data_IF_832146853659
#
_entry.id   IF_832146853659
#
_cell.length_a   1.000
_cell.length_b   1.000
_cell.length_c   1.000
_cell.angle_alpha   90.00
_cell.angle_beta   90.00
_cell.angle_gamma   90.00
#
_symmetry.space_group_name_H-M   'P 1'
#
loop_
_entity.id
_entity.type
_entity.pdbx_description
1 polymer ?
#
# COMPACT_ATOMS: atom_id res chain seq x y z
N UNK A 1 34.88 17.76 -16.93
CA UNK A 1 34.79 19.70 -16.53
C UNK A 1 32.95 19.51 -16.58
N UNK A 2 32.49 19.80 -14.91
CA UNK A 2 31.37 20.09 -14.93
C UNK A 2 30.77 21.76 -15.48
N UNK A 3 29.03 21.35 -14.92
CA UNK A 3 28.84 21.76 -14.12
C UNK A 3 27.92 21.41 -13.26
N UNK A 4 27.78 20.79 -11.59
CA UNK A 4 26.94 21.10 -10.75
C UNK A 4 25.68 22.15 -11.07
N UNK A 5 24.23 21.97 -11.19
CA UNK A 5 23.00 22.99 -11.01
C UNK A 5 22.42 22.69 -9.64
N UNK A 6 22.71 23.69 -8.55
CA UNK A 6 22.10 23.07 -7.23
C UNK A 6 20.59 23.99 -7.57
N UNK A 7 19.66 23.74 -7.52
CA UNK A 7 18.64 24.47 -7.41
C UNK A 7 17.66 24.50 -6.13
N UNK A 8 17.89 26.02 -6.06
CA UNK A 8 17.06 26.70 -4.82
C UNK A 8 15.74 26.54 -4.86
N UNK A 9 15.36 26.37 -3.81
CA UNK A 9 14.06 26.49 -3.19
C UNK A 9 13.51 27.69 -3.06
N UNK A 10 12.43 28.12 -3.83
CA UNK A 10 12.11 29.45 -3.31
C UNK A 10 10.42 29.16 -2.48
N UNK A 11 10.21 28.79 -1.34
CA UNK A 11 9.36 29.02 -0.97
C UNK A 11 8.33 29.89 -0.79
N UNK A 12 7.29 30.45 -1.87
CA UNK A 12 6.23 31.20 -1.30
C UNK A 12 5.16 31.00 -0.47
N UNK A 13 5.08 31.70 0.48
CA UNK A 13 4.36 31.90 1.01
C UNK A 13 2.60 32.11 0.99
N UNK A 14 1.80 31.37 1.04
CA UNK A 14 0.77 31.36 0.67
C UNK A 14 -0.18 30.81 2.23
N UNK A 15 -0.97 31.74 2.72
CA UNK A 15 -1.30 31.68 4.51
C UNK A 15 -2.88 30.54 4.13
N UNK A 16 -2.99 30.27 5.18
CA UNK A 16 -4.07 29.42 5.33
C UNK A 16 -4.73 28.58 4.79
N UNK A 17 -4.89 27.02 5.50
CA UNK A 17 -5.75 26.10 5.63
C UNK A 17 -5.98 24.91 3.90
N UNK A 18 -5.62 25.18 2.77
CA UNK A 18 -5.26 24.44 2.19
C UNK A 18 -3.66 24.39 0.89
N UNK A 19 -3.20 23.61 1.64
CA UNK A 19 -1.72 23.31 1.36
C UNK A 19 -2.06 22.04 0.54
N UNK A 20 -2.56 22.19 -0.32
CA UNK A 20 -2.64 21.43 -1.85
C UNK A 20 -1.03 20.93 -2.95
N UNK A 21 -0.25 20.24 -2.42
CA UNK A 21 0.69 20.32 -3.13
C UNK A 21 0.95 19.59 -4.08
N UNK A 22 0.65 20.06 -5.35
CA UNK A 22 0.87 19.69 -6.94
C UNK A 22 2.39 19.73 -7.03
N UNK A 23 3.15 18.31 -7.09
CA UNK A 23 4.81 18.05 -7.06
C UNK A 23 4.93 17.62 -8.44
N UNK A 24 5.27 18.22 -9.58
CA UNK A 24 6.09 17.82 -10.88
C UNK A 24 7.49 17.81 -11.00
N UNK A 25 7.73 16.59 -10.56
CA UNK A 25 8.93 16.15 -11.28
C UNK A 25 9.41 15.52 -12.30
N UNK A 26 9.90 16.02 -13.20
CA UNK A 26 10.49 15.95 -14.28
C UNK A 26 11.38 15.21 -14.70
N UNK A 27 12.28 14.26 -14.06
CA UNK A 27 12.71 13.07 -14.11
C UNK A 27 11.80 11.35 -14.71
N UNK A 28 11.72 11.68 -15.91
CA UNK A 28 11.26 10.02 -16.50
C UNK A 28 12.20 9.25 -15.67
N UNK A 29 12.65 8.54 -15.09
CA UNK A 29 13.14 7.08 -14.75
C UNK A 29 12.71 6.37 -15.50
N UNK A 30 13.72 6.00 -16.57
CA UNK A 30 13.71 4.89 -17.35
C UNK A 30 13.16 3.91 -16.76
N UNK A 31 12.36 3.61 -16.84
CA UNK A 31 11.44 1.88 -16.16
C UNK A 31 12.28 1.20 -16.36
N UNK A 32 12.90 0.51 -15.39
CA UNK A 32 14.07 -0.91 -15.69
C UNK A 32 12.23 -2.15 -16.33
N UNK A 33 12.63 -2.91 -16.94
CA UNK A 33 12.23 -4.08 -17.57
C UNK A 33 10.99 -4.58 -16.08
N UNK A 34 10.03 -5.27 -16.70
CA UNK A 34 9.60 -6.48 -15.70
C UNK A 34 10.66 -6.98 -14.84
N UNK A 35 11.67 -8.02 -15.64
CA UNK A 35 12.25 -8.68 -15.27
C UNK A 35 13.67 -8.13 -14.04
N UNK A 36 13.71 -6.87 -14.58
CA UNK A 36 14.69 -6.29 -13.58
C UNK A 36 14.45 -5.52 -12.52
N UNK A 37 13.17 -5.34 -12.39
CA UNK A 37 12.23 -4.76 -11.22
C UNK A 37 11.89 -6.49 -10.29
N UNK A 38 11.76 -7.15 -10.64
CA UNK A 38 11.68 -8.40 -10.16
C UNK A 38 13.12 -9.03 -9.66
N UNK A 39 14.29 -8.83 -10.13
CA UNK A 39 15.39 -9.06 -9.76
C UNK A 39 15.92 -8.02 -8.51
N UNK A 40 15.24 -6.95 -8.38
CA UNK A 40 15.62 -6.33 -6.93
C UNK A 40 14.73 -6.57 -6.30
N UNK A 41 13.68 -7.10 -6.06
CA UNK A 41 12.97 -8.15 -4.77
C UNK A 41 14.13 -8.76 -4.27
N UNK A 42 13.79 -8.80 -2.38
CA UNK A 42 14.50 -9.70 -1.68
C UNK A 42 13.78 -11.20 -1.70
N UNK A 43 14.83 -12.02 -1.37
CA UNK A 43 14.26 -13.45 -1.53
C UNK A 43 12.59 -13.43 -0.67
N UNK A 44 12.34 -14.16 -0.83
CA UNK A 44 10.69 -14.62 0.09
C UNK A 44 10.76 -15.10 1.29
N UNK A 45 10.78 -14.43 2.60
CA UNK A 45 10.49 -15.30 3.68
C UNK A 45 9.65 -15.88 4.64
N UNK A 46 9.23 -16.30 4.97
CA UNK A 46 8.12 -16.93 6.22
C UNK A 46 7.79 -16.51 7.76
N UNK A 47 6.93 -16.09 8.44
CA UNK A 47 6.87 -16.11 9.93
C UNK A 47 5.89 -17.00 10.22
N UNK A 48 6.13 -17.58 11.41
CA UNK A 48 4.92 -18.56 11.92
C UNK A 48 4.53 -17.64 13.18
N UNK A 49 3.28 -17.18 13.20
CA UNK A 49 3.02 -16.45 14.59
C UNK A 49 2.74 -18.38 15.36
N UNK A 50 3.35 -18.35 16.68
CA UNK A 50 3.32 -19.07 17.56
C UNK A 50 2.21 -19.27 18.57
N UNK A 51 1.10 -18.00 18.40
CA UNK A 51 -0.25 -18.14 19.16
C UNK A 51 -1.19 -18.74 18.47
N UNK A 52 -0.95 -18.67 16.91
CA UNK A 52 -2.39 -19.14 16.12
C UNK A 52 -1.83 -19.79 15.24
N UNK A 53 -0.69 -20.16 15.02
CA UNK A 53 0.08 -21.20 13.89
C UNK A 53 0.14 -20.79 12.57
N UNK A 54 -0.33 -19.49 12.64
CA UNK A 54 -0.45 -18.46 10.87
C UNK A 54 0.65 -18.83 10.45
N UNK A 55 1.08 -18.79 9.19
CA UNK A 55 2.04 -19.14 8.47
C UNK A 55 1.82 -17.61 7.65
N UNK A 56 2.48 -16.50 7.63
CA UNK A 56 2.45 -15.15 6.72
C UNK A 56 3.96 -15.07 5.80
N UNK A 57 4.05 -14.85 4.90
CA UNK A 57 5.05 -14.37 3.72
C UNK A 57 5.55 -13.16 3.68
N UNK A 58 6.10 -12.81 3.52
CA UNK A 58 6.88 -11.22 3.53
C UNK A 58 8.70 -11.22 2.37
N UNK A 59 8.78 -10.42 2.41
CA UNK A 59 9.96 -9.61 2.06
C UNK A 59 10.77 -8.76 2.81
N UNK A 60 11.95 -8.70 3.11
CA UNK A 60 12.64 -7.98 3.72
C UNK A 60 13.97 -7.68 2.96
N UNK A 61 13.98 -6.09 3.35
CA UNK A 61 16.06 -5.29 2.90
C UNK A 61 16.42 -4.95 3.93
N UNK A 62 17.21 -5.38 4.63
CA UNK A 62 18.29 -4.81 5.11
C UNK A 62 19.44 -4.13 4.79
N UNK A 63 19.50 -3.01 5.25
CA UNK A 63 20.20 -2.13 4.72
C UNK A 63 21.62 -2.28 5.07
N UNK A 64 22.86 -2.55 4.26
CA UNK A 64 24.21 -2.75 5.24
C UNK A 64 24.70 -1.65 5.57
N UNK A 65 24.24 -0.42 6.09
CA UNK A 65 24.78 0.39 7.00
C UNK A 65 22.96 0.71 7.57
N UNK A 66 22.94 0.01 8.80
CA UNK A 66 22.16 0.71 9.59
C UNK A 66 22.26 2.26 10.02
N UNK A 67 21.21 3.06 9.23
CA UNK A 67 20.98 4.21 9.61
C UNK A 67 19.22 4.00 10.11
N UNK A 68 20.24 3.81 11.56
CA UNK A 68 19.37 3.37 13.06
C UNK A 68 18.28 4.68 13.42
N UNK A 69 18.64 6.12 12.65
CA UNK A 69 17.71 7.10 12.76
C UNK A 69 16.42 7.19 11.93
N UNK A 70 16.47 6.56 10.78
CA UNK A 70 15.03 6.38 10.07
C UNK A 70 14.34 5.00 10.61
N UNK A 71 13.36 5.52 10.69
CA UNK A 71 12.31 4.23 10.88
C UNK A 71 12.41 2.94 9.78
N UNK A 72 11.71 2.00 10.19
CA UNK A 72 11.39 0.43 9.38
C UNK A 72 10.16 1.25 8.52
N UNK A 73 10.28 1.05 7.03
CA UNK A 73 9.24 0.80 6.20
C UNK A 73 8.06 -0.29 6.03
N UNK A 74 6.76 -0.03 6.39
CA UNK A 74 6.11 -1.57 6.06
C UNK A 74 5.32 -1.50 5.19
N UNK A 75 4.96 -2.01 4.35
CA UNK A 75 4.46 -2.08 2.95
C UNK A 75 2.82 -3.01 2.82
N UNK A 76 1.58 -2.60 2.72
CA UNK A 76 0.79 -3.43 3.05
C UNK A 76 -0.32 -2.91 1.33
N UNK A 77 0.12 -4.40 0.82
CA UNK A 77 -0.86 -4.47 -0.79
C UNK A 77 -1.89 -3.94 -1.01
N UNK A 78 -2.51 -3.79 -2.12
CA UNK A 78 -4.17 -3.86 -2.87
C UNK A 78 -4.30 -5.29 -3.11
N UNK A 79 -5.60 -5.47 -2.94
CA UNK A 79 -6.66 -6.60 -3.21
C UNK A 79 -6.23 -7.53 -4.66
N UNK A 80 -5.50 -6.83 -5.60
CA UNK A 80 -4.25 -8.04 -6.38
C UNK A 80 -3.19 -7.98 -6.25
N UNK A 81 -2.87 -7.40 -5.20
CA UNK A 81 -0.97 -7.41 -4.82
C UNK A 81 -0.74 -8.43 -3.92
N UNK A 82 0.32 -8.36 -4.06
CA UNK A 82 1.32 -9.10 -3.25
C UNK A 82 2.78 -8.40 -2.47
N UNK A 83 3.34 -9.10 -1.48
CA UNK A 83 5.02 -8.38 -1.80
C UNK A 83 5.77 -8.00 -2.53
N UNK A 84 5.62 -8.65 -4.02
CA UNK A 84 5.76 -7.85 -5.04
C UNK A 84 5.91 -6.64 -5.55
N UNK A 85 3.96 -6.20 -5.20
CA UNK A 85 3.82 -5.12 -5.62
C UNK A 85 4.72 -3.72 -5.65
N UNK A 86 5.81 -3.80 -4.03
CA UNK A 86 6.47 -2.68 -3.75
C UNK A 86 8.46 -3.13 -4.26
N UNK A 87 8.12 -3.48 -5.76
CA UNK A 87 9.00 -3.96 -6.14
C UNK A 87 10.22 -2.46 -6.65
N UNK A 88 9.70 -1.48 -7.04
CA UNK A 88 10.31 -0.21 -7.01
C UNK A 88 10.51 0.48 -5.72
N UNK A 89 10.03 0.46 -4.52
CA UNK A 89 9.96 0.92 -3.07
C UNK A 89 10.98 0.13 -2.79
N UNK A 90 11.65 -1.02 -2.82
CA UNK A 90 12.57 -1.80 -2.17
C UNK A 90 13.93 -1.04 -3.24
N UNK A 91 13.91 -0.68 -4.66
CA UNK A 91 14.96 -0.34 -5.02
C UNK A 91 15.01 1.51 -4.33
N UNK A 92 14.61 1.95 -4.44
CA UNK A 92 14.90 3.17 -3.94
C UNK A 92 15.06 3.28 -2.27
N UNK A 93 14.40 2.85 -1.68
CA UNK A 93 14.91 2.54 0.19
C UNK A 93 15.54 1.85 0.84
N UNK A 94 16.92 2.32 -0.09
CA UNK A 94 18.09 0.87 0.46
C UNK A 94 19.30 1.06 1.19
N UNK A 95 18.54 2.53 2.14
CA UNK A 95 19.37 3.11 3.13
C UNK A 95 18.91 2.86 4.72
N UNK A 96 17.50 1.95 4.58
CA UNK A 96 16.44 2.06 5.92
C UNK A 96 16.17 0.37 5.24
N UNK A 97 15.52 -0.42 7.03
CA UNK A 97 14.62 -1.39 6.73
C UNK A 97 13.31 -1.60 5.90
N UNK A 98 13.40 -1.77 4.94
CA UNK A 98 12.07 -2.30 3.98
C UNK A 98 11.57 -3.53 4.21
N UNK A 99 10.38 -3.75 4.38
CA UNK A 99 9.21 -4.92 4.72
C UNK A 99 8.34 -4.74 3.72
N UNK A 100 8.18 -5.68 3.08
CA UNK A 100 6.59 -5.94 2.15
C UNK A 100 5.86 -7.35 2.72
N UNK A 101 4.83 -7.26 2.95
CA UNK A 101 4.05 -8.31 3.46
C UNK A 101 2.77 -8.39 2.64
N UNK A 102 3.05 -10.17 2.19
CA UNK A 102 1.76 -10.55 1.75
C UNK A 102 0.61 -10.83 2.73
N UNK A 103 -0.20 -9.87 2.92
CA UNK A 103 -1.69 -10.48 3.52
C UNK A 103 -2.11 -11.76 3.97
N UNK A 104 -2.49 -11.85 4.69
CA UNK A 104 -2.95 -13.51 4.97
C UNK A 104 -4.22 -13.90 3.93
N UNK A 105 -3.89 -14.61 3.10
CA UNK A 105 -5.10 -15.37 2.01
C UNK A 105 -4.15 -15.09 0.79
N UNK A 106 -2.83 -14.41 0.57
CA UNK A 106 -2.82 -13.42 -0.73
C UNK A 106 -1.09 -14.24 -0.86
N UNK A 107 -0.24 -14.00 -2.25
CA UNK A 107 1.14 -14.14 -2.14
C UNK A 107 1.18 -15.76 -1.73
N UNK A 108 2.59 -15.95 -1.07
CA UNK A 108 2.03 -17.53 -0.32
C UNK A 108 1.76 -17.44 1.27
N UNK A 109 1.35 -16.66 1.95
CA UNK A 109 0.60 -17.01 3.10
C UNK A 109 -0.39 -17.32 2.83
N UNK A 110 -0.20 -18.46 4.09
CA UNK A 110 -1.63 -18.94 4.34
C UNK A 110 -2.39 -18.52 3.79
N UNK A 111 -3.75 -19.52 3.72
CA UNK A 111 -5.13 -18.72 3.71
C UNK A 111 -5.75 -18.31 5.12
N UNK A 112 -6.53 -17.37 5.01
CA UNK A 112 -7.26 -17.02 6.13
C UNK A 112 -8.35 -16.08 6.59
N UNK A 113 -9.80 -16.52 7.17
CA UNK A 113 -10.84 -16.38 6.82
C UNK A 113 -11.60 -15.27 8.23
N UNK A 114 -10.26 -14.73 8.78
CA UNK A 114 -10.37 -14.29 10.24
C UNK A 114 -11.22 -12.91 10.33
N UNK A 115 -11.49 -12.07 9.35
CA UNK A 115 -11.63 -10.80 8.37
C UNK A 115 -10.48 -9.73 9.07
N UNK A 116 -11.06 -8.69 8.67
CA UNK A 116 -9.76 -7.38 8.96
C UNK A 116 -8.85 -7.34 10.30
N UNK A 117 -9.52 -7.31 11.15
CA UNK A 117 -9.22 -7.52 12.22
C UNK A 117 -7.97 -8.20 12.91
N UNK A 118 -8.63 -9.66 12.90
CA UNK A 118 -7.66 -10.79 12.78
C UNK A 118 -6.72 -10.84 12.35
N UNK A 119 -6.87 -10.55 10.45
CA UNK A 119 -5.67 -10.01 10.06
C UNK A 119 -4.90 -9.11 10.35
N UNK A 120 -4.66 -8.23 11.04
CA UNK A 120 -4.13 -7.27 11.60
C UNK A 120 -3.37 -7.96 12.60
N UNK A 121 -4.27 -8.45 13.81
CA UNK A 121 -3.33 -9.01 14.79
C UNK A 121 -2.23 -9.99 13.83
N UNK A 122 -2.39 -11.04 13.18
CA UNK A 122 -1.03 -11.58 12.39
C UNK A 122 -0.65 -10.67 12.06
N UNK A 123 -0.14 -9.51 11.20
CA UNK A 123 0.30 -8.63 10.21
C UNK A 123 0.80 -7.91 11.55
N UNK A 124 0.16 -7.30 12.81
CA UNK A 124 0.78 -6.94 13.88
C UNK A 124 2.18 -8.04 14.47
N UNK A 125 1.65 -9.17 15.09
CA UNK A 125 2.54 -10.22 15.47
C UNK A 125 4.20 -10.49 14.58
N UNK A 126 3.55 -10.39 13.48
CA UNK A 126 4.94 -10.32 12.24
C UNK A 126 5.91 -8.80 12.34
N UNK A 127 4.48 -7.78 12.38
CA UNK A 127 6.05 -6.57 12.11
C UNK A 127 6.74 -6.55 13.76
N UNK A 128 6.31 -7.03 14.42
CA UNK A 128 6.44 -7.10 16.24
C UNK A 128 8.06 -7.93 16.05
N UNK A 129 7.93 -8.64 15.43
CA UNK A 129 8.96 -9.82 15.35
C UNK A 129 10.30 -9.56 14.36
N UNK A 130 10.21 -8.68 13.58
CA UNK A 130 11.10 -8.03 12.65
C UNK A 130 11.82 -6.54 13.14
N UNK A 131 11.15 -5.96 13.58
CA UNK A 131 11.15 -4.46 14.22
C UNK A 131 10.93 -4.06 15.29
N UNK A 132 12.23 -3.56 15.91
CA UNK A 132 12.84 -3.20 17.37
C UNK A 132 11.83 -1.83 17.36
N UNK A 133 10.52 -1.64 17.98
CA UNK A 133 10.38 -0.15 18.42
C UNK A 133 8.93 -0.49 17.32
N UNK A 134 8.72 0.79 16.45
CA UNK A 134 7.62 1.49 15.81
C UNK A 134 8.39 1.47 14.30
N UNK A 135 7.48 1.17 13.35
CA UNK A 135 7.54 1.25 12.05
C UNK A 135 6.51 2.32 11.20
N UNK A 136 6.70 2.47 10.33
CA UNK A 136 5.75 3.34 9.05
C UNK A 136 5.25 2.89 8.24
N UNK A 137 3.76 2.40 8.60
CA UNK A 137 3.11 1.47 7.88
C UNK A 137 2.60 2.48 6.71
N UNK A 138 2.70 1.59 5.42
CA UNK A 138 2.57 2.39 3.98
C UNK A 138 1.38 1.21 3.42
N UNK A 139 -0.22 1.57 3.67
CA UNK A 139 -0.80 0.77 3.23
C UNK A 139 -1.49 1.30 1.88
N UNK A 140 -1.86 0.05 0.69
CA UNK A 140 -2.39 0.76 -0.08
C UNK A 140 -3.85 -0.50 -0.64
N UNK A 141 -4.89 0.89 -1.07
CA UNK A 141 -6.02 -0.07 -1.25
C UNK A 141 -6.54 -0.56 0.21
N UNK A 142 -6.99 -1.77 -0.10
CA UNK A 142 -7.16 -2.58 0.96
C UNK A 142 -5.95 -2.89 1.81
N UNK A 143 -4.59 -2.85 1.61
CA UNK A 143 -3.69 -2.36 2.41
C UNK A 143 -4.03 -1.27 3.28
N UNK A 144 -4.32 -0.59 2.91
CA UNK A 144 -4.63 1.02 3.44
C UNK A 144 -6.22 0.77 4.58
N UNK A 145 -7.05 -0.74 4.40
CA UNK A 145 -7.87 -0.39 5.26
C UNK A 145 -7.53 -1.17 6.31
N UNK A 146 -6.30 -1.92 5.77
CA UNK A 146 -5.69 -2.73 6.89
C UNK A 146 -4.88 -2.02 7.50
N UNK A 147 -4.59 -0.86 6.85
CA UNK A 147 -3.03 -0.31 7.87
C UNK A 147 -4.31 0.74 9.11
N UNK A 148 -5.17 1.40 8.67
CA UNK A 148 -6.72 2.09 9.50
C UNK A 148 -6.37 0.68 10.81
N UNK A 149 -7.01 -0.06 10.64
CA UNK A 149 -7.52 -0.89 12.04
C UNK A 149 -5.78 -1.08 12.42
N UNK A 150 -4.86 -1.30 11.86
CA UNK A 150 -3.77 -1.34 13.20
C UNK A 150 -2.98 -0.21 13.46
N UNK A 151 -3.44 0.92 12.88
CA UNK A 151 -3.11 2.17 13.62
C UNK A 151 -4.02 2.13 14.99
N UNK A 152 -4.95 1.52 14.89
CA UNK A 152 -6.12 2.12 15.59
C UNK A 152 -5.97 0.62 17.17
N UNK A 153 -5.59 -0.37 16.82
CA UNK A 153 -5.57 -1.78 17.72
C UNK A 153 -3.98 -2.14 18.24
N UNK A 154 -3.09 -1.50 17.31
CA UNK A 154 -1.88 -1.97 17.18
C UNK A 154 -1.30 -0.49 17.64
N UNK A 155 -1.52 0.53 18.14
CA UNK A 155 -0.67 1.93 18.15
C UNK A 155 0.90 1.66 18.42
N UNK A 156 1.07 0.34 19.58
CA UNK A 156 2.81 0.81 19.88
C UNK A 156 3.69 0.31 18.89
N UNK A 157 3.06 -0.59 17.82
CA UNK A 157 4.04 -0.59 16.37
C UNK A 157 4.30 0.48 15.29
N UNK A 158 3.24 1.43 15.51
CA UNK A 158 2.83 2.88 14.43
C UNK A 158 3.64 3.82 14.73
N UNK A 159 4.95 3.78 14.19
CA UNK A 159 5.27 5.65 14.45
C UNK A 159 4.39 6.52 13.29
N UNK A 160 4.08 5.87 12.16
CA UNK A 160 3.27 7.01 11.02
C UNK A 160 2.50 6.22 10.38
N UNK A 161 1.66 6.45 9.63
CA UNK A 161 0.80 5.43 8.53
C UNK A 161 0.51 6.43 7.57
N UNK A 162 0.72 5.72 6.24
CA UNK A 162 0.34 6.48 4.99
C UNK A 162 -0.27 5.03 4.63
N UNK A 163 -1.86 6.40 3.66
CA UNK A 163 -2.97 5.58 3.51
C UNK A 163 -2.80 5.99 1.94
N UNK A 164 -2.29 5.17 0.97
CA UNK A 164 -2.84 5.40 -0.24
C UNK A 164 -3.76 4.62 -1.05
N UNK A 165 -4.58 5.48 -1.85
CA UNK A 165 -5.79 5.43 -2.54
C UNK A 165 -6.67 3.85 -2.21
N UNK A 166 -7.49 4.44 -0.95
CA UNK A 166 -7.99 3.70 -0.04
C UNK A 166 -8.93 4.53 0.78
N UNK A 167 -9.69 3.33 1.24
CA UNK A 167 -11.06 4.22 2.03
C UNK A 167 -11.58 3.64 3.19
N UNK A 168 -12.69 3.61 3.68
CA UNK A 168 -13.55 3.45 5.40
C UNK A 168 -14.19 2.02 5.43
N UNK A 169 -13.81 0.85 4.32
CA UNK A 169 -14.85 -0.07 4.23
C UNK A 169 -16.12 0.07 3.56
N UNK A 170 -16.48 -1.19 3.55
CA UNK A 170 -18.06 -1.29 3.15
C UNK A 170 -18.83 -1.17 3.92
N UNK A 171 -19.09 -2.06 5.32
CA UNK A 171 -19.75 -2.09 6.43
C UNK A 171 -20.73 -2.52 6.30
N UNK A 172 -21.00 -3.87 5.53
CA UNK A 172 -21.90 -4.63 5.22
C UNK A 172 -21.78 -5.80 6.46
N UNK A 173 -23.11 -6.05 6.66
CA UNK A 173 -23.52 -7.05 8.27
C UNK A 173 -22.70 -8.23 7.94
N UNK A 174 -22.09 -8.88 8.88
CA UNK A 174 -20.98 -10.00 8.42
C UNK A 174 -21.94 -11.16 8.00
N UNK A 175 -21.45 -12.07 7.44
CA UNK A 175 -22.40 -12.87 6.94
C UNK A 175 -23.13 -12.63 5.49
N UNK A 176 -23.78 -11.91 5.27
CA UNK A 176 -24.10 -11.06 3.97
C UNK A 176 -23.34 -11.65 2.76
N UNK A 177 -24.10 -12.06 1.83
CA UNK A 177 -23.82 -12.37 0.63
C UNK A 177 -22.79 -11.54 -0.25
N UNK A 178 -21.48 -12.40 -0.48
CA UNK A 178 -20.56 -11.28 -1.25
C UNK A 178 -21.30 -10.29 -2.19
N UNK A 179 -20.59 -9.33 -2.41
CA UNK A 179 -21.17 -8.53 -3.74
C UNK A 179 -20.59 -8.69 -5.01
N UNK A 180 -21.58 -8.67 -5.97
CA UNK A 180 -21.57 -9.22 -7.25
C UNK A 180 -20.25 -8.68 -7.75
N UNK A 181 -19.47 -7.87 -7.82
CA UNK A 181 -18.15 -7.31 -8.00
C UNK A 181 -17.02 -9.02 -7.81
N UNK A 182 -17.07 -8.99 -6.48
CA UNK A 182 -16.16 -10.32 -6.01
C UNK A 182 -16.74 -11.64 -6.50
N UNK A 183 -17.62 -11.76 -6.56
CA UNK A 183 -18.37 -13.04 -7.23
C UNK A 183 -18.20 -12.93 -8.53
N UNK A 184 -18.31 -11.99 -9.25
CA UNK A 184 -17.89 -11.88 -10.77
C UNK A 184 -16.04 -12.23 -10.84
N UNK A 185 -15.15 -11.33 -9.57
CA UNK A 185 -13.54 -11.96 -9.63
C UNK A 185 -13.38 -13.84 -9.49
N UNK A 186 -14.38 -13.94 -8.79
CA UNK A 186 -14.32 -15.37 -8.40
C UNK A 186 -14.57 -16.34 -9.60
N UNK A 187 -15.54 -16.28 -10.05
CA UNK A 187 -15.97 -16.90 -11.42
C UNK A 187 -15.08 -16.74 -12.61
N UNK A 188 -14.27 -15.12 -12.95
CA UNK A 188 -13.15 -14.63 -13.92
C UNK A 188 -11.83 -15.81 -13.51
N UNK A 189 -11.73 -15.38 -12.03
CA UNK A 189 -10.32 -16.01 -11.75
C UNK A 189 -10.41 -17.65 -11.81
N UNK A 190 -11.54 -18.74 -11.62
CA UNK A 190 -11.86 -20.11 -11.65
C UNK A 190 -11.61 -20.58 -13.18
N UNK A 191 -11.48 -19.69 -14.24
CA UNK A 191 -12.16 -20.25 -15.57
C UNK A 191 -10.93 -19.69 -16.49
N UNK A 192 -10.17 -18.55 -16.24
CA UNK A 192 -9.11 -17.86 -16.70
C UNK A 192 -7.75 -18.15 -15.87
N UNK A 193 -6.89 -18.55 -17.33
CA UNK A 193 -5.10 -18.63 -17.04
C UNK A 193 -5.09 -17.07 -16.23
N UNK A 194 -3.82 -17.22 -15.64
CA UNK A 194 -3.18 -16.39 -14.63
C UNK A 194 -2.64 -15.13 -15.79
N UNK A 195 -2.38 -15.35 -16.32
CA UNK A 195 -1.78 -14.07 -17.57
C UNK A 195 -3.50 -12.91 -17.91
N UNK A 196 -4.55 -14.22 -18.75
CA UNK A 196 -5.32 -13.30 -18.84
C UNK A 196 -6.30 -12.73 -17.53
N UNK A 197 -6.19 -13.21 -16.38
CA UNK A 197 -6.68 -12.39 -15.69
C UNK A 197 -6.06 -11.51 -14.81
N UNK A 198 -4.97 -11.47 -14.84
CA UNK A 198 -4.11 -10.71 -14.52
C UNK A 198 -4.36 -8.94 -15.64
N UNK A 199 -4.22 -9.35 -16.57
CA UNK A 199 -4.38 -8.53 -17.75
C UNK A 199 -5.83 -7.73 -17.27
N UNK A 200 -7.08 -8.43 -17.58
CA UNK A 200 -8.26 -8.30 -16.66
C UNK A 200 -8.59 -7.23 -16.19
N UNK A 201 -8.02 -7.81 -14.82
CA UNK A 201 -7.90 -7.19 -13.38
C UNK A 201 -7.47 -5.13 -13.65
N UNK A 202 -5.96 -5.75 -14.20
CA UNK A 202 -5.20 -4.47 -14.19
C UNK A 202 -6.04 -2.98 -15.44
N UNK A 203 -6.25 -3.41 -16.37
CA UNK A 203 -7.10 -3.06 -17.65
C UNK A 203 -8.03 -2.35 -16.55
N UNK A 204 -9.13 -2.97 -15.88
CA UNK A 204 -10.33 -2.22 -15.02
C UNK A 204 -9.82 -1.68 -14.03
N UNK A 205 -8.74 -1.63 -13.25
CA UNK A 205 -7.81 -0.81 -12.41
C UNK A 205 -7.29 0.59 -13.02
N UNK A 206 -6.26 0.48 -14.26
CA UNK A 206 -5.67 1.70 -14.77
C UNK A 206 -6.61 1.61 -16.33
N UNK A 207 -7.46 2.13 -16.47
CA UNK A 207 -8.16 2.18 -18.08
C UNK A 207 -7.29 3.38 -18.57
N UNK A 208 -6.54 4.12 -18.21
CA UNK A 208 -6.16 4.72 -19.09
C UNK A 208 -4.54 4.30 -20.14
N UNK A 209 -3.94 5.46 -20.24
CA UNK A 209 -2.48 5.41 -21.17
C UNK A 209 -1.38 4.80 -19.99
N UNK A 210 -1.28 3.71 -19.84
CA UNK A 210 -0.35 3.35 -19.05
C UNK A 210 0.88 2.46 -19.41
N UNK A 211 2.04 3.38 -19.27
CA UNK A 211 3.31 1.99 -19.64
C UNK A 211 3.18 1.08 -19.57
N UNK A 212 3.60 0.37 -21.24
CA UNK A 212 3.18 -1.29 -20.82
C UNK A 212 3.72 -2.10 -20.48
N UNK A 213 4.94 -1.27 -19.52
CA UNK A 213 5.85 -2.67 -18.46
C UNK A 213 5.20 -2.82 -17.47
N UNK A 214 4.97 -1.57 -17.25
CA UNK A 214 3.74 -1.05 -15.70
C UNK A 214 2.67 -1.89 -15.74
N UNK A 215 1.75 -1.94 -16.81
CA UNK A 215 0.92 -2.84 -17.22
C UNK A 215 0.87 -4.16 -17.05
N UNK A 216 2.13 -5.03 -17.36
CA UNK A 216 2.31 -6.35 -17.54
C UNK A 216 3.07 -6.36 -16.36
N UNK A 217 3.95 -5.64 -15.64
CA UNK A 217 4.21 -6.02 -14.37
C UNK A 217 3.19 -5.89 -13.40
N UNK A 218 2.22 -5.57 -13.31
CA UNK A 218 0.80 -5.35 -12.45
C UNK A 218 0.27 -6.43 -12.75
N UNK A 219 -0.24 -7.14 -14.24
CA UNK A 219 -0.74 -8.13 -14.44
C UNK A 219 -0.20 -9.24 -14.04
N UNK A 220 1.17 -9.50 -13.98
CA UNK A 220 1.51 -10.70 -13.73
C UNK A 220 1.55 -10.66 -12.27
N UNK A 221 1.57 -9.71 -11.53
CA UNK A 221 1.20 -9.97 -9.85
C UNK A 221 -0.27 -10.66 -9.46
N UNK A 222 -1.70 -9.30 -10.21
CA UNK A 222 -2.78 -9.73 -10.08
C UNK A 222 -3.19 -11.07 -10.77
N UNK A 223 -2.29 -11.79 -11.67
CA UNK A 223 -2.79 -13.77 -12.04
C UNK A 223 -2.42 -14.45 -11.39
N UNK A 224 -1.64 -14.14 -10.32
CA UNK A 224 -1.18 -14.75 -9.32
C UNK A 224 -2.91 -15.19 -7.95
N UNK A 225 -3.02 -14.19 -7.54
CA UNK A 225 -3.89 -14.23 -6.82
C UNK A 225 -4.90 -15.65 -6.82
N UNK A 226 -5.10 -16.60 -5.90
CA UNK A 226 -6.03 -17.31 -5.74
C UNK A 226 -7.33 -17.11 -5.14
N UNK A 227 -8.18 -18.28 -5.98
CA UNK A 227 -9.43 -18.02 -5.65
C UNK A 227 -10.49 -17.83 -3.95
N UNK A 228 -9.42 -18.64 -3.19
CA UNK A 228 -9.53 -18.42 -1.96
C UNK A 228 -9.33 -16.90 -1.29
N UNK A 229 -7.85 -16.58 -1.81
CA UNK A 229 -7.90 -15.36 -1.29
C UNK A 229 -9.16 -13.83 -1.66
N UNK A 230 -9.34 -14.18 -2.66
CA UNK A 230 -10.25 -13.22 -3.64
C UNK A 230 -11.55 -13.56 -2.65
N UNK A 231 -12.05 -14.86 -2.11
CA UNK A 231 -13.18 -14.99 -1.71
C UNK A 231 -12.61 -14.27 0.29
N UNK A 232 -11.84 -14.72 0.73
CA UNK A 232 -11.60 -14.15 2.31
C UNK A 232 -11.34 -12.60 2.30
N UNK A 233 -10.32 -12.18 1.12
CA UNK A 233 -9.91 -10.72 0.91
C UNK A 233 -11.39 -10.09 0.49
N UNK A 234 -11.71 -10.37 -0.20
CA UNK A 234 -13.31 -9.45 -0.45
C UNK A 234 -14.14 -9.61 0.48
N UNK A 235 -14.49 -10.66 1.19
CA UNK A 235 -15.32 -10.48 2.44
C UNK A 235 -14.62 -9.82 3.76
N UNK A 236 -13.42 -9.95 3.91
CA UNK A 236 -12.73 -8.92 4.90
C UNK A 236 -13.03 -7.17 4.61
N UNK A 237 -13.06 -6.98 3.35
CA UNK A 237 -12.79 -5.66 3.13
C UNK A 237 -14.80 -5.08 3.20
N UNK A 238 -15.35 -5.99 2.57
CA UNK A 238 -17.04 -5.98 2.54
C UNK A 238 -17.68 -5.89 4.22
N UNK A 239 -17.41 -6.85 4.84
CA UNK A 239 -17.83 -6.15 6.31
C UNK A 239 -17.33 -5.35 7.16
N UNK A 240 -16.12 -4.73 6.43
CA UNK A 240 -15.31 -3.66 7.37
C UNK A 240 -15.91 -2.62 7.26
N UNK A 241 -16.09 -1.71 8.65
CA UNK A 241 -15.85 -0.59 8.27
C UNK A 241 -14.66 0.54 9.18
N UNK A 242 -13.89 0.88 8.90
CA UNK A 242 -12.94 1.64 10.00
C UNK A 242 -13.50 2.77 10.55
N UNK A 243 -14.57 3.45 10.25
CA UNK A 243 -15.09 4.65 11.22
C UNK A 243 -14.81 4.61 12.51
N UNK A 244 -15.10 3.68 12.93
CA UNK A 244 -14.93 3.67 14.81
C UNK A 244 -13.44 3.37 15.13
N UNK A 245 -12.90 3.27 14.05
CA UNK A 245 -11.10 2.91 14.49
C UNK A 245 -10.57 4.44 14.30
N UNK A 246 -10.90 5.15 13.32
CA UNK A 246 -10.17 6.52 12.78
C UNK A 246 -9.89 6.98 14.04
N UNK A 247 -11.01 7.59 15.16
CA UNK A 247 -10.46 8.54 16.19
C UNK A 247 -9.59 7.88 17.28
N UNK A 248 -9.05 6.44 16.99
CA UNK A 248 -8.44 6.18 18.00
C UNK A 248 -6.89 5.76 17.28
N UNK A 249 -6.77 6.48 16.05
CA UNK A 249 -5.17 6.38 15.88
C UNK A 249 -4.37 7.76 16.16
N UNK A 250 -3.43 7.01 17.10
CA UNK A 250 -2.80 8.54 17.22
C UNK A 250 -1.04 8.55 17.28
N UNK A 251 -1.43 7.80 16.11
CA UNK A 251 0.17 7.90 15.21
C UNK A 251 -0.39 9.10 13.52
N UNK A 252 0.56 10.03 13.40
CA UNK A 252 0.67 10.83 12.64
C UNK A 252 0.11 10.52 10.73
N UNK A 253 -1.17 10.91 10.59
CA UNK A 253 -1.75 10.31 9.10
C UNK A 253 -1.00 10.73 7.97
N UNK A 254 -0.38 10.21 7.06
CA UNK A 254 -0.82 10.87 5.44
C UNK A 254 -2.01 9.69 4.65
N UNK A 255 -2.77 10.63 3.79
CA UNK A 255 -3.17 10.52 2.68
C UNK A 255 -3.02 10.98 0.89
N UNK A 256 -2.83 9.64 1.00
CA UNK A 256 -2.14 9.83 -1.10
C UNK A 256 -3.38 9.59 -1.66
N UNK A 257 -3.38 10.15 -3.22
CA UNK A 257 -5.06 10.05 -3.63
C UNK A 257 -4.54 10.28 -4.75
N UNK A 258 -4.41 9.22 -5.88
CA UNK A 258 -4.57 9.70 -7.26
C UNK A 258 -5.27 10.23 -7.93
N UNK A 259 -5.18 11.74 -8.68
CA UNK A 259 -5.80 12.22 -9.79
C UNK A 259 -6.88 11.78 -9.87
N UNK A 260 -6.28 10.31 -10.98
CA UNK A 260 -6.97 9.56 -11.94
C UNK A 260 -7.50 8.67 -11.39
N UNK A 261 -8.04 8.26 -9.94
CA UNK A 261 -8.23 6.87 -9.61
C UNK A 261 -9.69 6.51 -9.57
N UNK A 262 -10.11 5.93 -10.32
CA UNK A 262 -11.29 5.32 -10.70
C UNK A 262 -11.80 4.13 -9.76
N UNK A 263 -10.80 3.66 -9.23
CA UNK A 263 -11.66 2.68 -8.22
C UNK A 263 -11.60 2.99 -6.93
N UNK A 264 -11.44 3.90 -6.21
CA UNK A 264 -11.38 4.58 -5.17
C UNK A 264 -12.02 6.17 -5.18
N UNK A 265 -13.57 5.97 -5.29
CA UNK A 265 -14.18 7.51 -6.07
C UNK A 265 -14.12 8.50 -5.09
N UNK A 266 -13.91 9.82 -5.34
CA UNK A 266 -13.67 11.09 -4.62
C UNK A 266 -14.51 10.79 -3.55
N UNK A 267 -15.70 10.83 -3.26
CA UNK A 267 -16.39 10.88 -1.90
C UNK A 267 -16.07 9.56 -1.07
N UNK A 268 -15.33 8.48 -1.84
CA UNK A 268 -14.97 7.54 -0.67
C UNK A 268 -13.66 8.29 -0.11
N UNK A 269 -12.90 8.55 -1.02
CA UNK A 269 -11.42 9.21 -0.42
C UNK A 269 -11.47 10.27 0.67
N UNK A 270 -12.60 11.72 0.23
CA UNK A 270 -13.29 12.82 0.82
C UNK A 270 -14.37 11.93 2.26
N UNK A 271 -14.75 10.90 2.02
CA UNK A 271 -14.71 10.71 3.67
C UNK A 271 -13.71 9.62 4.37
N UNK A 272 -12.80 9.43 4.03
CA UNK A 272 -11.75 9.26 4.71
C UNK A 272 -11.05 9.96 5.29
N UNK A 273 -10.92 11.43 4.96
CA UNK A 273 -10.26 12.54 5.17
C UNK A 273 -11.11 12.96 5.81
N UNK A 274 -12.38 13.50 5.99
CA UNK A 274 -13.14 13.66 7.01
C UNK A 274 -13.30 12.98 8.43
N UNK A 275 -12.72 11.90 8.32
CA UNK A 275 -12.42 10.66 9.41
C UNK A 275 -11.23 11.20 10.18
N UNK A 276 -10.21 11.65 9.54
CA UNK A 276 -9.02 11.96 9.80
C UNK A 276 -8.83 13.56 9.64
N UNK A 277 -9.05 14.27 10.15
CA UNK A 277 -9.29 15.91 10.36
C UNK A 277 -7.59 16.01 9.75
N UNK A 278 -6.99 15.56 10.83
CA UNK A 278 -5.86 15.80 10.86
C UNK A 278 -4.23 15.20 10.22
N UNK A 279 -5.02 14.43 9.11
CA UNK A 279 -4.28 13.53 8.28
C UNK A 279 -3.28 14.71 6.87
N UNK A 280 -2.19 14.56 6.93
CA UNK A 280 -1.79 15.34 5.88
C UNK A 280 -2.62 14.72 4.38
N UNK A 281 -2.71 15.41 3.79
CA UNK A 281 -3.17 15.23 2.35
C UNK A 281 -2.11 15.35 1.13
N UNK A 282 -2.15 14.33 0.14
CA UNK A 282 -1.07 14.72 -1.02
C UNK A 282 -2.20 13.81 -2.23
N UNK A 283 -2.45 14.96 -3.04
CA UNK A 283 -3.25 14.45 -4.50
C UNK A 283 -1.94 14.31 -5.16
N UNK A 284 -1.78 13.28 -5.83
CA UNK A 284 -0.52 12.69 -7.01
C UNK A 284 -1.20 12.79 -8.52
N UNK A 285 -0.42 13.96 -9.24
CA UNK A 285 -1.42 14.48 -10.00
C UNK A 285 -0.78 13.62 -11.21
N UNK A 286 -1.81 13.20 -12.87
CA UNK A 286 -1.58 12.45 -13.29
C UNK A 286 -1.34 10.62 -13.02
N UNK A 287 -1.65 10.49 -12.20
CA UNK A 287 -1.92 8.85 -11.22
C UNK A 287 -3.02 8.39 -10.78
N UNK A 288 -3.68 6.84 -11.79
CA UNK A 288 -4.73 6.67 -10.69
C UNK A 288 -4.64 5.79 -9.63
N UNK A 289 -4.94 4.36 -9.65
CA UNK A 289 -4.80 3.79 -8.47
C UNK A 289 -3.87 3.02 -8.19
N UNK A 290 -2.74 2.99 -9.33
CA UNK A 290 -1.40 2.25 -8.60
C UNK A 290 -0.29 3.75 -8.63
N UNK A 291 0.02 3.93 -7.74
CA UNK A 291 0.88 5.23 -7.75
C UNK A 291 2.16 5.10 -7.42
N UNK A 292 2.50 3.75 -6.64
CA UNK A 292 3.29 3.18 -6.11
C UNK A 292 4.02 2.36 -7.45
N UNK A 293 3.32 2.59 -8.86
CA UNK A 293 4.21 1.95 -9.70
C UNK A 293 4.06 2.58 -11.14
N UNK A 294 2.71 4.17 -11.29
CA UNK A 294 2.58 4.66 -12.05
C UNK A 294 3.41 5.61 -12.14
N UNK A 295 3.71 6.06 -11.30
CA UNK A 295 5.13 7.21 -10.95
C UNK A 295 5.18 7.13 -9.38
N UNK A 296 6.15 5.92 -9.43
CA UNK A 296 6.74 5.31 -8.32
C UNK A 296 7.78 6.91 -7.39
N UNK A 297 8.30 7.56 -8.85
CA UNK A 297 9.05 8.48 -8.08
C UNK A 297 8.37 9.79 -7.18
N UNK A 298 7.65 10.16 -7.46
CA UNK A 298 6.70 11.44 -7.29
C UNK A 298 5.83 10.23 -5.48
N UNK A 299 5.89 9.11 -6.00
CA UNK A 299 4.40 8.50 -4.71
C UNK A 299 6.07 8.61 -3.33
N UNK A 300 7.75 8.35 -4.24
CA UNK A 300 8.81 7.57 -2.86
C UNK A 300 8.70 9.27 -2.00
N UNK A 301 8.92 9.95 -3.19
CA UNK A 301 9.30 11.19 -2.78
C UNK A 301 7.69 12.26 -1.63
N UNK A 302 6.87 11.76 -1.95
CA UNK A 302 5.43 11.94 -0.81
C UNK A 302 6.00 11.06 0.59
N UNK A 303 6.37 10.58 0.20
CA UNK A 303 6.74 9.56 1.83
C UNK A 303 7.78 9.94 2.18
N UNK A 304 9.07 10.54 1.26
CA UNK A 304 10.10 10.85 2.01
C UNK A 304 9.69 12.59 2.87
N UNK A 305 8.88 13.28 2.06
CA UNK A 305 8.62 14.61 2.49
C UNK A 305 7.39 14.35 3.91
N UNK A 306 6.63 13.11 3.42
CA UNK A 306 5.71 13.29 5.10
C UNK A 306 6.60 13.29 5.56
N UNK A 307 7.28 12.19 5.68
CA UNK A 307 8.29 11.39 6.81
C UNK A 307 9.48 12.60 7.85
N UNK A 308 9.79 13.28 6.47
CA UNK A 308 10.60 14.53 7.38
C UNK A 308 9.98 15.22 8.13
N UNK A 309 8.32 15.47 7.35
CA UNK A 309 7.61 16.44 8.12
C UNK A 309 7.50 16.35 9.57
N UNK A 310 6.57 14.57 9.80
CA UNK A 310 6.47 14.32 10.85
C UNK A 310 7.72 13.35 12.38
N UNK A 311 8.89 13.37 11.77
CA UNK A 311 9.71 12.73 11.99
C UNK A 311 11.29 13.30 12.87
N UNK A 312 11.10 14.94 12.17
CA UNK A 312 12.33 15.94 12.67
C UNK A 312 11.23 16.84 13.32
N UNK A 313 10.40 16.34 14.08
CA UNK A 313 9.47 17.80 15.19
C UNK A 313 9.87 17.42 16.92
#
# INVERSE_FOLDING_TARGET
>A
MHPEEILCYTATNLSTHESQYAFKFGLKFHMRSYQQLIDFLPPLSSFRNEASGMITSFRVNQPQIENSERPALVFLHGFNGSSKSWACQFSHFTSQTVIAIDAPGFGESQIFDGGMVAIADEVAALISSLVKGKAVIIGHSMGGMLAQVLGATHPNICQAIILSCTHKGRGRPVGSPLGAAVQERIQQREVMNDASYGALRVSKMLPGKIDPQIMAFLAAIAGEIRVEGIRCGGSAMQYLDTSPFLDKITAPVAIFTGADDVVVKPDAAAALKAGLPQAHHWLLADVGHAPYCEDAASFNAAIEAFLDAVLTG
#
